data_IF_336887426350
#
_entry.id   IF_336887426350
#
_cell.length_a   1.000
_cell.length_b   1.000
_cell.length_c   1.000
_cell.angle_alpha   90.00
_cell.angle_beta   90.00
_cell.angle_gamma   90.00
#
_symmetry.space_group_name_H-M   'P 1'
#
loop_
_entity.id
_entity.type
_entity.pdbx_description
1 polymer ?
#
# COMPACT_ATOMS: atom_id res chain seq x y z
N UNK A 1 13.07 8.24 16.43
CA UNK A 1 12.96 9.00 15.14
C UNK A 1 10.74 8.80 15.58
N UNK A 2 10.45 9.27 15.45
CA UNK A 2 8.73 9.75 15.41
C UNK A 2 8.48 10.45 14.27
N UNK A 3 7.26 9.50 13.04
CA UNK A 3 6.74 10.65 11.61
C UNK A 3 5.45 10.00 11.82
N UNK A 4 4.34 10.93 10.95
CA UNK A 4 3.26 11.15 10.90
C UNK A 4 2.91 10.63 9.48
N UNK A 5 1.97 10.14 9.10
CA UNK A 5 1.58 9.46 8.08
C UNK A 5 0.22 10.03 7.83
N UNK A 6 -0.30 11.03 6.72
CA UNK A 6 -1.42 11.95 7.19
C UNK A 6 -1.99 10.55 6.47
N UNK A 7 -3.37 10.74 7.15
CA UNK A 7 -4.76 10.48 6.61
C UNK A 7 -5.53 11.00 5.78
N UNK A 8 -6.32 10.80 4.97
CA UNK A 8 -7.11 11.23 3.80
C UNK A 8 -8.63 10.67 3.82
N UNK A 9 -9.25 11.75 4.23
CA UNK A 9 -10.74 10.71 4.07
C UNK A 9 -12.38 11.19 3.44
N UNK A 10 -12.53 10.72 2.84
CA UNK A 10 -13.31 10.85 1.71
C UNK A 10 -14.51 10.55 2.16
N UNK A 11 -15.65 10.22 1.33
CA UNK A 11 -17.30 9.67 1.21
C UNK A 11 -16.92 8.48 1.39
N UNK A 12 -16.36 7.95 1.38
CA UNK A 12 -16.35 6.41 2.03
C UNK A 12 -14.84 5.87 1.49
N UNK A 13 -14.08 6.89 1.91
CA UNK A 13 -12.66 6.16 2.10
C UNK A 13 -12.00 6.60 3.11
N UNK A 14 -10.88 5.89 3.17
CA UNK A 14 -9.97 6.28 4.15
C UNK A 14 -8.45 6.06 3.51
N UNK A 15 -7.73 7.27 3.44
CA UNK A 15 -6.37 6.26 3.44
C UNK A 15 -5.27 6.57 4.41
N UNK A 16 -4.42 5.73 4.88
CA UNK A 16 -3.79 5.53 6.10
C UNK A 16 -2.80 5.16 6.00
N UNK A 17 -1.75 5.20 6.90
CA UNK A 17 -0.60 4.32 7.10
C UNK A 17 -0.75 2.33 7.11
N UNK A 18 -0.02 2.16 6.17
CA UNK A 18 -0.03 0.29 6.34
C UNK A 18 0.13 0.17 7.69
N UNK A 19 -0.37 -1.10 8.31
CA UNK A 19 -0.02 -1.48 9.48
C UNK A 19 0.53 -2.80 9.73
N UNK A 20 0.71 -4.01 10.45
CA UNK A 20 1.49 -5.05 10.19
C UNK A 20 -0.13 -6.09 10.06
N UNK A 21 -1.24 -5.80 10.03
CA UNK A 21 -2.05 -6.46 10.42
C UNK A 21 -2.75 -6.22 8.55
N UNK A 22 -2.57 -5.58 7.84
CA UNK A 22 -2.82 -5.49 6.49
C UNK A 22 -2.11 -6.19 5.65
N UNK A 23 -1.53 -7.13 6.21
CA UNK A 23 -0.29 -8.01 5.41
C UNK A 23 -1.37 -9.64 4.70
N UNK A 24 -2.63 -10.16 5.24
CA UNK A 24 -3.28 -10.82 4.89
C UNK A 24 -4.12 -10.26 3.71
N UNK A 25 -4.52 -9.68 4.09
CA UNK A 25 -5.74 -9.44 3.05
C UNK A 25 -4.98 -8.83 1.69
N UNK A 26 -3.82 -7.83 1.85
CA UNK A 26 -3.25 -7.53 0.92
C UNK A 26 -2.59 -8.07 -0.01
N UNK A 27 -1.48 -9.45 0.90
CA UNK A 27 -1.07 -10.72 0.52
C UNK A 27 -2.33 -11.76 -0.72
N UNK A 28 -2.98 -11.60 -0.06
CA UNK A 28 -4.29 -12.52 -0.81
C UNK A 28 -4.90 -11.39 -2.49
N UNK A 29 -4.72 -10.77 -1.80
CA UNK A 29 -5.01 -9.57 -3.09
C UNK A 29 -3.84 -9.53 -4.29
N UNK A 30 -2.37 -9.55 -3.85
CA UNK A 30 -1.90 -9.25 -5.14
C UNK A 30 -1.36 -10.85 -5.41
N UNK A 31 -1.89 -12.11 -4.70
CA UNK A 31 -1.83 -13.26 -4.84
C UNK A 31 -2.78 -13.80 -6.53
N UNK A 32 -3.75 -12.56 -6.28
CA UNK A 32 -5.04 -13.62 -7.08
C UNK A 32 -4.95 -12.70 -8.58
N UNK A 33 -4.51 -13.71 -9.61
CA UNK A 33 -4.24 -13.35 -11.00
C UNK A 33 -5.55 -12.31 -11.48
N UNK A 34 -6.84 -12.39 -10.87
CA UNK A 34 -7.76 -11.88 -11.49
C UNK A 34 -7.79 -10.38 -10.99
N UNK A 35 -7.37 -10.30 -10.03
CA UNK A 35 -7.12 -8.49 -9.63
C UNK A 35 -5.70 -8.20 -10.41
N UNK A 36 -4.92 -8.82 -10.34
CA UNK A 36 -3.00 -8.22 -10.56
C UNK A 36 -3.23 -7.71 -11.94
N UNK A 37 -4.20 -8.89 -12.96
CA UNK A 37 -4.59 -8.77 -14.76
C UNK A 37 -4.38 -6.95 -15.11
N UNK A 38 -5.12 -6.44 -14.25
CA UNK A 38 -5.13 -5.17 -14.33
C UNK A 38 -4.32 -3.99 -13.85
N UNK A 39 -3.46 -4.29 -13.03
CA UNK A 39 -2.45 -3.41 -12.71
C UNK A 39 -1.39 -3.04 -14.10
N UNK A 40 -0.48 -2.64 -13.76
CA UNK A 40 0.71 -2.03 -14.75
C UNK A 40 1.77 -3.51 -15.15
N UNK A 41 2.18 -4.34 -13.97
CA UNK A 41 2.72 -5.18 -14.32
C UNK A 41 2.08 -6.57 -14.80
N UNK A 42 0.40 -6.87 -14.37
CA UNK A 42 0.37 -7.86 -14.18
C UNK A 42 0.19 -9.01 -13.63
N UNK A 43 2.10 -8.89 -12.62
CA UNK A 43 2.37 -10.14 -12.24
C UNK A 43 1.76 -10.40 -10.73
N UNK A 44 1.27 -11.59 -10.52
CA UNK A 44 0.96 -11.77 -8.70
C UNK A 44 2.07 -11.37 -8.00
N UNK A 45 2.49 -11.40 -6.59
CA UNK A 45 2.86 -11.48 -5.65
C UNK A 45 3.39 -11.98 -4.81
N UNK A 46 4.58 -12.64 -4.06
CA UNK A 46 4.16 -13.22 -3.04
C UNK A 46 4.00 -12.65 -1.86
N UNK A 47 3.73 -13.39 -0.88
CA UNK A 47 3.57 -12.86 0.79
C UNK A 47 4.95 -11.72 0.90
N UNK A 48 5.76 -12.28 0.81
CA UNK A 48 7.03 -11.98 0.92
C UNK A 48 7.69 -10.65 0.50
N UNK A 49 6.83 -10.51 -0.26
CA UNK A 49 6.78 -9.60 -1.56
C UNK A 49 6.06 -8.36 -1.49
N UNK A 50 4.94 -8.49 -1.08
CA UNK A 50 4.10 -7.78 -0.28
C UNK A 50 4.44 -7.20 1.34
N UNK A 51 5.48 -8.09 1.96
CA UNK A 51 5.54 -7.51 2.94
C UNK A 51 6.88 -6.33 2.84
N UNK A 52 7.48 -6.70 2.06
CA UNK A 52 8.73 -5.69 1.43
C UNK A 52 7.96 -4.37 1.04
N UNK A 53 7.03 -4.25 0.15
CA UNK A 53 6.31 -3.64 -0.48
C UNK A 53 5.58 -2.61 0.80
N UNK A 54 5.47 -2.92 1.72
CA UNK A 54 4.61 -2.09 2.69
C UNK A 54 5.74 -1.41 3.42
N UNK A 55 6.90 -2.39 3.64
CA UNK A 55 8.40 -1.71 4.66
C UNK A 55 8.60 -0.57 3.79
N UNK A 56 8.59 -0.91 2.66
CA UNK A 56 9.35 0.40 1.82
C UNK A 56 8.54 1.46 1.38
N UNK A 57 7.07 1.23 1.89
CA UNK A 57 6.25 2.23 1.74
C UNK A 57 6.61 2.92 3.26
N UNK A 58 6.44 2.38 4.28
CA UNK A 58 6.74 3.10 5.59
C UNK A 58 7.75 3.94 5.22
N UNK A 59 9.39 2.93 5.05
CA UNK A 59 10.73 3.66 4.52
C UNK A 59 10.08 5.28 3.61
N UNK A 60 9.02 5.10 3.05
CA UNK A 60 9.26 6.20 2.15
C UNK A 60 8.55 7.21 3.02
N UNK A 61 7.38 7.09 2.95
CA UNK A 61 7.41 7.84 4.62
C UNK A 61 8.17 9.05 5.45
N UNK A 62 8.74 7.85 5.71
CA UNK A 62 9.67 8.53 7.10
C UNK A 62 10.85 9.46 6.57
N UNK A 63 11.49 9.12 5.44
CA UNK A 63 12.87 9.42 4.89
C UNK A 63 12.55 10.85 3.73
N UNK A 64 11.35 10.11 3.06
CA UNK A 64 11.33 11.15 2.03
C UNK A 64 9.61 12.12 1.52
N UNK A 65 9.13 11.57 2.90
CA UNK A 65 7.45 12.82 3.63
C UNK A 65 6.52 12.29 2.34
N UNK A 66 6.46 11.06 1.48
CA UNK A 66 5.51 10.67 0.98
C UNK A 66 5.26 9.15 0.84
N UNK A 67 4.20 8.55 -0.15
CA UNK A 67 4.49 6.91 0.01
C UNK A 67 2.70 6.97 -0.37
N UNK A 68 2.87 5.55 -0.15
CA UNK A 68 1.69 4.91 -0.02
C UNK A 68 0.76 5.03 0.87
N UNK A 69 -0.38 5.02 0.56
CA UNK A 69 -1.64 4.81 1.73
C UNK A 69 -2.69 3.60 1.84
N UNK A 70 -2.27 2.78 2.77
CA UNK A 70 -3.65 1.83 2.56
C UNK A 70 -4.78 2.02 2.59
N UNK A 71 -5.71 1.61 1.70
CA UNK A 71 -6.97 2.00 1.13
C UNK A 71 -8.16 1.36 2.17
N UNK A 72 -9.05 1.66 3.07
CA UNK A 72 -9.87 1.13 3.89
C UNK A 72 -11.41 1.73 3.37
N UNK A 73 -12.47 1.08 3.48
CA UNK A 73 -13.85 1.41 3.48
C UNK A 73 -13.69 2.67 4.89
N UNK A 74 -14.41 2.90 4.83
CA UNK A 74 -15.18 3.68 6.10
C UNK A 74 -16.09 2.84 6.62
N UNK A 75 -17.16 2.46 6.20
CA UNK A 75 -18.44 1.65 6.31
C UNK A 75 -17.47 -0.21 6.33
N UNK A 76 -17.60 -0.34 8.01
CA UNK A 76 -16.86 -1.43 7.95
C UNK A 76 -15.12 -2.00 7.89
N UNK A 77 -14.34 -0.73 7.61
CA UNK A 77 -13.54 -0.87 8.18
C UNK A 77 -12.28 -1.78 6.77
N UNK A 78 -12.86 -2.14 5.79
CA UNK A 78 -12.05 -3.25 5.22
C UNK A 78 -11.41 -2.62 4.08
N UNK A 79 -10.31 -3.68 4.05
CA UNK A 79 -8.48 -2.90 3.52
C UNK A 79 -9.22 -3.40 2.03
N UNK A 80 -9.15 -2.66 0.95
CA UNK A 80 -9.43 -2.73 -0.54
C UNK A 80 -8.30 -2.20 -1.43
N UNK A 81 -6.87 -1.98 -0.49
CA UNK A 81 -5.80 -1.67 -1.90
C UNK A 81 -5.00 -1.04 -1.14
N UNK A 82 -4.20 -0.37 -2.38
CA UNK A 82 -3.15 0.85 -1.83
C UNK A 82 -3.25 1.87 -2.67
N UNK A 83 -3.16 2.50 -2.54
CA UNK A 83 -2.91 4.01 -3.62
C UNK A 83 -1.74 5.33 -2.92
N UNK A 84 -1.00 5.99 -4.17
CA UNK A 84 -0.04 6.84 -3.73
C UNK A 84 1.07 7.19 -4.96
N UNK A 85 1.77 7.57 -4.01
CA UNK A 85 3.38 7.92 -4.70
C UNK A 85 4.26 6.85 -4.36
N UNK A 86 4.98 6.61 -5.39
CA UNK A 86 6.04 5.51 -5.22
C UNK A 86 7.50 5.18 -6.01
N UNK A 87 8.19 5.83 -5.93
CA UNK A 87 9.74 6.04 -6.65
C UNK A 87 10.61 5.45 -6.30
N UNK A 88 11.08 4.20 -6.90
CA UNK A 88 12.07 2.86 -6.56
C UNK A 88 13.54 3.62 -6.61
N UNK A 89 14.68 3.46 -6.10
CA UNK A 89 15.54 4.32 -5.67
C UNK A 89 16.51 4.43 -6.83
N UNK A 90 16.28 2.94 -7.55
CA UNK A 90 17.38 3.19 -8.56
C UNK A 90 16.45 3.82 -10.24
N UNK A 91 15.41 4.57 -9.88
CA UNK A 91 14.47 5.15 -10.82
C UNK A 91 15.37 6.30 -11.42
N UNK A 92 15.55 5.77 -12.65
CA UNK A 92 16.75 6.86 -13.64
C UNK A 92 16.23 8.27 -13.77
N UNK A 93 16.75 9.59 -13.57
CA UNK A 93 16.29 10.42 -13.62
C UNK A 93 16.26 11.44 -14.45
#
# INVERSE_FOLDING_TARGET
>A
MTFEIPEVVTARLRLRAFHAGDLDAYAAMQANPEVMRYLITGNTATRIQVWYTMLTSAGSWALRGYGMWACETIEGGQFIGSVGVFEPLDWPE
#
